data_IF_326228328792
#
_entry.id   IF_326228328792
#
_cell.length_a   1.000
_cell.length_b   1.000
_cell.length_c   1.000
_cell.angle_alpha   90.00
_cell.angle_beta   90.00
_cell.angle_gamma   90.00
#
_symmetry.space_group_name_H-M   'P 1'
#
loop_
_entity.id
_entity.type
_entity.pdbx_description
1 polymer ?
#
# COMPACT_ATOMS: atom_id res chain seq x y z
N UNK A 1 -7.63 12.10 -16.30
CA UNK A 1 -6.65 10.64 -16.97
C UNK A 1 -6.62 9.39 -16.59
N UNK A 2 -6.76 9.30 -15.42
CA UNK A 2 -6.78 8.13 -14.54
C UNK A 2 -7.53 7.15 -15.07
N UNK A 3 -8.78 7.57 -15.00
CA UNK A 3 -9.89 6.73 -15.26
C UNK A 3 -10.81 6.37 -17.14
N UNK A 4 -9.19 7.02 -18.01
CA UNK A 4 -10.07 7.24 -19.03
C UNK A 4 -9.43 6.20 -20.27
N UNK A 5 -10.07 5.66 -20.95
CA UNK A 5 -9.87 4.20 -21.29
C UNK A 5 -8.96 4.23 -22.30
N UNK A 6 -8.38 5.38 -23.14
CA UNK A 6 -7.30 5.90 -24.06
C UNK A 6 -6.33 6.09 -23.21
N UNK A 7 -6.47 6.25 -22.26
CA UNK A 7 -4.99 6.97 -21.28
C UNK A 7 -4.13 5.94 -19.99
N UNK A 8 -4.45 6.19 -19.06
CA UNK A 8 -4.04 5.49 -17.87
C UNK A 8 -5.20 4.04 -17.60
N UNK A 9 -6.00 4.19 -17.92
CA UNK A 9 -7.42 3.10 -17.85
C UNK A 9 -7.17 2.29 -16.28
N UNK A 10 -7.63 2.84 -15.40
CA UNK A 10 -7.53 2.58 -14.15
C UNK A 10 -8.30 2.17 -13.06
N UNK A 11 -10.18 2.69 -14.38
CA UNK A 11 -10.94 2.45 -13.13
C UNK A 11 -11.90 1.27 -13.01
N UNK A 12 -10.79 -0.01 -13.03
CA UNK A 12 -10.99 -1.11 -12.10
C UNK A 12 -10.07 -1.28 -10.74
N UNK A 13 -9.78 -0.13 -9.86
CA UNK A 13 -8.64 0.08 -9.31
C UNK A 13 -9.90 -0.05 -7.84
N UNK A 14 -9.64 -0.99 -6.97
CA UNK A 14 -10.75 -0.84 -5.65
C UNK A 14 -10.93 0.52 -4.94
N UNK A 15 -9.47 0.88 -4.87
CA UNK A 15 -9.40 1.94 -4.43
C UNK A 15 -9.76 3.30 -5.21
N UNK A 16 -10.18 3.16 -6.32
CA UNK A 16 -10.80 4.47 -6.95
C UNK A 16 -12.47 3.93 -7.59
N UNK A 17 -12.53 2.74 -7.42
CA UNK A 17 -13.67 2.64 -8.55
C UNK A 17 -15.45 3.73 -7.58
N UNK A 18 -16.30 3.72 -8.08
CA UNK A 18 -17.02 4.38 -7.52
C UNK A 18 -18.10 3.14 -6.73
N UNK A 19 -19.16 3.78 -6.02
CA UNK A 19 -19.92 3.00 -4.94
C UNK A 19 -20.97 1.80 -6.64
N UNK A 20 -20.94 0.62 -6.15
CA UNK A 20 -21.32 -0.37 -7.17
C UNK A 20 -20.90 -1.66 -6.66
N UNK A 21 -21.71 -2.44 -7.87
CA UNK A 21 -22.22 -4.10 -7.38
C UNK A 21 -20.52 -4.70 -7.09
N UNK A 22 -19.86 -4.04 -8.26
CA UNK A 22 -17.86 -3.99 -7.87
C UNK A 22 -17.54 -4.02 -6.85
N UNK A 23 -17.94 -2.71 -6.38
CA UNK A 23 -17.28 -1.98 -5.16
C UNK A 23 -17.48 -2.92 -4.43
N UNK A 24 -18.79 -2.78 -4.24
CA UNK A 24 -19.57 -4.13 -2.94
C UNK A 24 -19.24 -5.30 -2.74
N UNK A 25 -18.81 -6.06 -3.49
CA UNK A 25 -18.48 -7.50 -4.25
C UNK A 25 -16.78 -7.75 -3.90
N UNK A 26 -16.05 -6.48 -4.49
CA UNK A 26 -14.55 -6.12 -3.83
C UNK A 26 -14.37 -6.15 -1.85
N UNK A 27 -14.89 -5.29 -2.12
CA UNK A 27 -15.07 -4.25 -0.16
C UNK A 27 -15.41 -6.09 0.74
N UNK A 28 -16.33 -6.28 0.21
CA UNK A 28 -16.59 -7.74 1.12
C UNK A 28 -15.56 -8.86 0.99
N UNK A 29 -15.35 -9.12 -0.26
CA UNK A 29 -13.80 -10.28 -0.05
C UNK A 29 -12.64 -9.88 0.60
N UNK A 30 -12.30 -8.50 0.70
CA UNK A 30 -11.24 -7.95 1.55
C UNK A 30 -11.64 -7.66 2.90
N UNK A 31 -12.84 -7.92 3.27
CA UNK A 31 -13.38 -7.48 4.57
C UNK A 31 -13.14 -8.90 4.83
N UNK A 32 -13.49 -10.33 4.65
CA UNK A 32 -13.23 -11.05 5.03
C UNK A 32 -12.02 -11.80 5.41
N UNK A 33 -10.94 -11.00 4.83
CA UNK A 33 -9.52 -11.29 5.66
C UNK A 33 -8.80 -10.23 6.46
N UNK A 34 -9.28 -9.16 5.86
CA UNK A 34 -8.96 -7.91 6.97
C UNK A 34 -9.69 -7.52 7.75
N UNK A 35 -11.04 -7.61 8.47
CA UNK A 35 -11.51 -7.99 9.43
C UNK A 35 -10.49 -7.56 10.51
N UNK A 36 -11.12 -7.40 11.70
CA UNK A 36 -10.53 -7.91 13.18
C UNK A 36 -10.23 -8.44 13.91
N UNK A 37 -10.97 -9.61 13.72
CA UNK A 37 -10.85 -10.73 13.54
C UNK A 37 -10.11 -11.74 12.67
N UNK A 38 -10.25 -11.32 11.54
CA UNK A 38 -9.46 -12.18 10.48
C UNK A 38 -8.09 -11.63 10.20
N UNK A 39 -7.61 -10.82 10.99
CA UNK A 39 -6.26 -10.23 10.46
C UNK A 39 -5.59 -10.84 11.43
N UNK A 40 -5.78 -11.39 12.55
CA UNK A 40 -5.20 -12.23 13.36
C UNK A 40 -4.81 -13.36 13.14
N UNK A 41 -5.12 -14.06 12.08
CA UNK A 41 -4.22 -15.34 11.08
C UNK A 41 -3.02 -14.81 10.39
N UNK A 42 -3.08 -13.63 10.12
CA UNK A 42 -1.61 -12.59 9.63
C UNK A 42 -0.36 -12.49 11.07
N UNK A 43 -0.84 -12.77 12.32
CA UNK A 43 0.32 -12.07 13.27
C UNK A 43 1.54 -12.81 12.83
N UNK A 44 1.78 -13.73 12.90
CA UNK A 44 3.12 -14.33 13.32
C UNK A 44 3.69 -14.08 12.15
N UNK A 45 3.55 -14.09 10.71
CA UNK A 45 3.52 -13.03 9.17
C UNK A 45 5.10 -11.77 9.38
N UNK A 46 3.91 -10.78 10.82
CA UNK A 46 4.34 -9.49 11.24
C UNK A 46 5.34 -9.87 12.10
N UNK A 47 5.47 -10.60 13.36
CA UNK A 47 6.08 -11.40 14.00
C UNK A 47 7.54 -11.35 13.37
N UNK A 48 7.86 -12.09 12.22
CA UNK A 48 8.17 -12.98 11.58
C UNK A 48 9.17 -11.59 10.88
N UNK A 49 8.56 -10.77 10.29
CA UNK A 49 8.54 -9.81 9.66
C UNK A 49 9.68 -8.68 10.56
N UNK A 50 9.20 -8.33 11.43
CA UNK A 50 9.70 -7.54 12.33
C UNK A 50 10.75 -7.89 12.99
N UNK A 51 11.08 -9.46 13.85
CA UNK A 51 12.46 -10.19 13.92
C UNK A 51 13.55 -10.17 12.95
N UNK A 52 13.15 -9.94 11.74
CA UNK A 52 14.14 -9.74 10.30
C UNK A 52 14.20 -8.11 10.59
N UNK A 53 13.60 -7.14 10.73
CA UNK A 53 13.49 -5.85 10.43
C UNK A 53 14.87 -5.42 11.56
N UNK A 54 14.12 -5.58 13.22
CA UNK A 54 15.02 -5.84 14.49
C UNK A 54 16.59 -6.49 14.37
N UNK A 55 16.47 -7.70 13.56
CA UNK A 55 18.40 -7.93 13.16
C UNK A 55 18.72 -7.11 12.33
N UNK A 56 18.12 -6.56 11.12
CA UNK A 56 18.85 -5.72 10.39
C UNK A 56 19.43 -4.57 11.02
N UNK A 57 18.46 -3.96 11.64
CA UNK A 57 18.75 -2.87 12.66
C UNK A 57 19.78 -2.87 13.40
N UNK A 58 20.22 -3.88 14.21
CA UNK A 58 21.43 -4.07 14.90
C UNK A 58 22.59 -3.87 14.32
N UNK A 59 22.20 -4.49 12.66
CA UNK A 59 23.43 -3.93 12.61
C UNK A 59 23.99 -2.40 11.83
N UNK A 60 22.93 -2.24 11.88
CA UNK A 60 22.85 -0.26 11.41
C UNK A 60 23.76 0.05 11.80
N UNK A 61 24.17 0.04 13.23
CA UNK A 61 24.92 0.87 14.39
C UNK A 61 26.55 1.10 13.69
N UNK A 62 27.06 -0.69 12.96
CA UNK A 62 28.31 -0.50 12.26
C UNK A 62 28.10 -0.07 11.15
N UNK A 63 27.45 0.98 10.20
CA UNK A 63 27.91 0.67 9.06
C UNK A 63 28.05 2.04 9.33
N UNK A 64 29.19 3.03 8.06
CA UNK A 64 29.56 4.68 8.09
C UNK A 64 28.31 5.56 7.78
N UNK A 65 27.60 5.02 7.34
CA UNK A 65 26.04 5.86 6.91
C UNK A 65 24.87 5.31 8.00
N UNK A 66 24.51 5.19 8.99
CA UNK A 66 23.69 4.54 9.86
C UNK A 66 22.26 5.04 9.68
N UNK A 67 22.73 7.33 9.27
CA UNK A 67 20.90 7.53 9.21
C UNK A 67 20.61 6.55 7.75
N UNK A 68 21.66 6.80 6.87
CA UNK A 68 20.90 6.44 5.20
C UNK A 68 20.57 5.17 5.47
N UNK A 69 21.38 4.01 5.98
CA UNK A 69 20.85 2.23 6.30
C UNK A 69 19.57 2.61 7.09
N UNK A 70 19.42 2.98 8.11
CA UNK A 70 17.75 3.44 8.83
C UNK A 70 16.68 3.97 8.07
N UNK A 71 17.35 4.96 6.93
CA UNK A 71 16.52 5.36 6.00
C UNK A 71 16.08 4.57 5.23
N UNK A 72 16.89 3.25 4.26
CA UNK A 72 16.92 2.11 3.73
C UNK A 72 16.22 0.80 4.25
N UNK A 73 16.05 0.84 5.72
CA UNK A 73 15.19 -0.36 6.13
C UNK A 73 13.03 -0.17 6.68
N UNK A 74 13.22 1.35 7.06
CA UNK A 74 11.87 1.99 6.82
C UNK A 74 11.62 2.80 5.72
N UNK A 75 12.26 2.94 5.20
CA UNK A 75 11.52 3.78 3.92
C UNK A 75 11.81 3.32 2.61
N UNK A 76 10.47 3.01 1.86
CA UNK A 76 10.50 2.52 0.43
C UNK A 76 10.84 3.94 -0.18
N UNK A 77 12.36 3.87 -0.43
CA UNK A 77 12.70 5.52 -0.89
C UNK A 77 12.81 5.07 -2.91
N UNK A 78 12.17 5.56 -3.24
CA UNK A 78 11.94 5.59 -5.14
C UNK A 78 12.20 7.09 -5.55
N UNK A 79 13.53 7.42 -5.15
CA UNK A 79 13.78 8.77 -6.15
C UNK A 79 13.41 8.49 -7.73
N UNK A 80 12.41 8.04 -8.28
CA UNK A 80 11.88 8.49 -9.62
C UNK A 80 12.71 9.79 -9.82
N UNK A 81 13.87 10.12 -10.23
CA UNK A 81 14.07 11.50 -10.85
C UNK A 81 13.15 12.24 -10.60
N UNK A 82 13.35 13.41 -9.34
CA UNK A 82 12.55 14.68 -9.33
C UNK A 82 14.19 15.47 -10.12
N UNK A 83 13.58 16.08 -10.61
CA UNK A 83 14.18 17.16 -11.97
C UNK A 83 15.12 18.27 -10.97
N UNK A 84 15.15 17.91 -9.59
CA UNK A 84 15.29 18.52 -8.75
C UNK A 84 17.15 18.43 -8.12
N UNK A 85 17.46 17.23 -7.96
CA UNK A 85 18.46 16.72 -7.59
C UNK A 85 19.15 15.19 -8.53
N UNK A 86 19.72 15.85 -9.24
CA UNK A 86 20.35 14.83 -10.72
C UNK A 86 21.99 13.97 -10.11
N UNK A 87 22.10 13.52 -8.66
CA UNK A 87 23.42 13.34 -8.37
C UNK A 87 22.93 11.46 -7.63
N UNK A 88 21.29 11.26 -7.60
CA UNK A 88 21.33 10.01 -6.39
C UNK A 88 20.74 8.37 -6.96
N UNK A 89 21.07 7.74 -7.37
CA UNK A 89 20.97 6.78 -8.40
C UNK A 89 19.92 6.03 -7.58
N UNK A 90 18.55 5.82 -7.66
CA UNK A 90 17.42 5.04 -6.85
C UNK A 90 17.85 3.52 -7.07
N UNK A 91 17.27 2.89 -5.87
CA UNK A 91 18.19 1.62 -5.83
C UNK A 91 16.86 1.75 -4.83
N UNK A 92 15.64 0.87 -5.18
CA UNK A 92 14.66 0.57 -3.99
C UNK A 92 14.95 -0.40 -3.26
N UNK A 93 14.74 -0.29 -2.41
CA UNK A 93 15.60 -1.47 -0.82
C UNK A 93 14.12 -1.82 -0.90
N UNK A 94 14.16 -2.79 -0.45
CA UNK A 94 12.91 -4.04 0.40
C UNK A 94 12.99 -3.32 1.70
N UNK A 95 11.46 -2.85 1.75
CA UNK A 95 11.40 -2.50 3.09
C UNK A 95 10.35 -3.54 3.74
N UNK A 96 10.57 -4.16 4.88
CA UNK A 96 9.98 -5.37 5.90
C UNK A 96 9.14 -5.48 5.50
N UNK A 97 7.82 -4.39 5.58
CA UNK A 97 6.57 -4.43 5.54
C UNK A 97 6.56 -5.06 3.98
N UNK A 98 6.92 -4.35 2.64
CA UNK A 98 6.84 -4.25 1.60
C UNK A 98 7.24 -6.01 1.13
N UNK A 99 7.84 -6.83 1.46
CA UNK A 99 7.96 -7.82 1.51
C UNK A 99 6.75 -8.72 2.13
N UNK A 100 6.45 -8.38 3.55
CA UNK A 100 5.32 -9.12 4.04
C UNK A 100 3.67 -8.88 3.07
N UNK A 101 3.35 -7.56 3.26
CA UNK A 101 2.02 -7.78 2.05
C UNK A 101 2.25 -8.28 1.01
N UNK A 102 3.16 -8.33 0.10
CA UNK A 102 3.88 -8.93 -1.27
C UNK A 102 3.32 -10.39 -0.74
N UNK A 103 4.00 -11.09 0.48
CA UNK A 103 3.86 -12.67 0.69
C UNK A 103 2.49 -12.59 0.85
N UNK A 104 2.03 -12.05 1.55
CA UNK A 104 0.45 -12.11 2.88
C UNK A 104 -0.60 -11.89 0.85
N UNK A 105 -0.13 -11.30 0.08
CA UNK A 105 -1.32 -11.10 -1.29
C UNK A 105 -1.01 -11.99 -2.58
N UNK A 106 0.26 -12.87 -2.50
CA UNK A 106 0.46 -13.02 -3.84
C UNK A 106 1.15 -14.43 -3.00
N UNK A 107 1.54 -14.72 -2.04
CA UNK A 107 2.33 -16.30 -1.64
C UNK A 107 3.89 -16.30 -1.76
N UNK A 108 4.21 -14.92 -2.37
CA UNK A 108 5.52 -14.92 -3.47
C UNK A 108 6.70 -14.58 -2.27
N UNK A 109 7.80 -15.39 -2.00
CA UNK A 109 9.03 -14.79 -1.30
C UNK A 109 9.93 -14.03 -2.40
N UNK A 110 9.86 -12.49 -1.96
CA UNK A 110 10.83 -11.39 -2.84
C UNK A 110 12.48 -12.61 -2.57
N UNK A 111 12.90 -12.58 -3.82
CA UNK A 111 14.68 -13.32 -4.28
C UNK A 111 15.97 -12.56 -3.66
N UNK A 112 15.47 -11.07 -3.86
CA UNK A 112 16.41 -10.04 -3.51
C UNK A 112 15.71 -8.70 -2.99
N UNK A 113 16.38 -7.81 -2.94
CA UNK A 113 16.02 -6.50 -2.62
C UNK A 113 16.03 -5.73 -4.63
N UNK A 114 16.09 -6.41 -5.33
CA UNK A 114 15.78 -5.85 -7.15
C UNK A 114 14.68 -7.08 -7.56
N UNK A 115 14.22 -8.04 -6.70
CA UNK A 115 13.32 -8.61 -7.08
C UNK A 115 12.22 -7.87 -8.02
N UNK A 116 12.33 -8.37 -9.30
CA UNK A 116 11.63 -7.72 -10.97
C UNK A 116 10.19 -7.37 -10.44
N UNK A 117 9.30 -8.29 -9.58
CA UNK A 117 7.70 -8.63 -9.43
C UNK A 117 7.86 -7.32 -8.36
N UNK A 118 8.36 -7.03 -7.15
CA UNK A 118 8.06 -5.97 -6.34
C UNK A 118 8.72 -4.73 -6.76
N UNK A 119 9.47 -4.61 -7.46
CA UNK A 119 10.07 -3.27 -8.22
C UNK A 119 9.23 -2.95 -9.22
N UNK A 120 8.32 -3.70 -10.16
CA UNK A 120 7.69 -3.03 -10.83
C UNK A 120 6.36 -2.47 -10.37
N UNK A 121 6.15 -3.32 -9.44
CA UNK A 121 4.67 -3.71 -8.78
C UNK A 121 4.91 -2.07 -7.49
N UNK A 122 6.02 -1.69 -6.59
CA UNK A 122 6.08 -0.17 -6.29
C UNK A 122 6.21 1.01 -7.27
N UNK A 123 7.03 0.53 -8.71
CA UNK A 123 6.77 1.62 -9.42
C UNK A 123 5.62 2.36 -10.26
N UNK A 124 4.98 1.03 -10.11
CA UNK A 124 3.75 1.13 -10.76
C UNK A 124 2.56 2.19 -9.91
N UNK A 125 3.07 1.75 -8.55
CA UNK A 125 2.42 2.42 -7.03
C UNK A 125 2.35 3.64 -7.39
N UNK A 126 3.83 4.34 -7.79
CA UNK A 126 4.46 5.58 -7.40
C UNK A 126 3.77 6.53 -8.61
N UNK A 127 3.68 5.69 -9.52
CA UNK A 127 2.84 5.93 -11.04
C UNK A 127 1.39 6.56 -10.64
N UNK A 128 0.74 5.68 -10.19
CA UNK A 128 -0.63 6.34 -10.10
C UNK A 128 -0.40 7.64 -9.21
N UNK A 129 0.13 7.59 -7.84
CA UNK A 129 0.02 8.49 -6.78
C UNK A 129 0.39 9.89 -7.76
N UNK A 130 1.47 9.77 -8.60
CA UNK A 130 1.91 11.18 -9.50
C UNK A 130 0.67 11.21 -10.48
N UNK A 131 -0.26 10.77 -11.39
CA UNK A 131 -0.86 10.31 -12.31
C UNK A 131 -2.39 11.06 -11.43
N UNK A 132 -2.38 10.91 -10.25
CA UNK A 132 -3.65 11.26 -9.61
C UNK A 132 -4.25 12.74 -8.94
N UNK A 133 -2.88 12.92 -8.72
CA UNK A 133 -1.93 14.16 -8.01
C UNK A 133 -2.76 15.48 -9.35
N UNK A 134 -3.33 16.52 -8.38
CA UNK A 134 -4.35 17.52 -9.68
C UNK A 134 -2.66 18.57 -9.91
N UNK A 135 -2.14 18.90 -9.78
CA UNK A 135 -1.19 19.75 -9.48
C UNK A 135 0.36 19.10 -10.60
N UNK A 136 0.16 17.94 -11.34
CA UNK A 136 1.29 17.26 -11.79
C UNK A 136 0.85 16.96 -13.09
N UNK A 137 -0.61 17.28 -13.69
CA UNK A 137 -1.51 17.15 -14.76
C UNK A 137 -2.84 17.54 -14.79
N UNK A 138 -2.52 18.77 -15.17
CA UNK A 138 -3.57 19.75 -15.86
C UNK A 138 -4.90 19.13 -16.72
N UNK A 139 -5.08 17.95 -17.01
CA UNK A 139 -5.95 17.19 -17.15
C UNK A 139 -6.94 16.91 -16.27
N UNK A 140 -6.38 16.58 -15.03
CA UNK A 140 -7.03 16.09 -14.06
C UNK A 140 -7.72 17.13 -13.14
N UNK A 141 -7.21 19.03 -13.45
CA UNK A 141 -7.87 20.02 -13.58
C UNK A 141 -9.30 20.15 -14.73
N UNK A 142 -8.59 20.14 -15.42
CA UNK A 142 -9.46 20.43 -17.01
C UNK A 142 -9.63 19.25 -17.88
N UNK A 143 -10.65 18.40 -17.66
CA UNK A 143 -11.29 16.72 -18.34
C UNK A 143 -10.96 17.05 -19.85
N UNK A 144 -11.27 18.70 -20.49
CA UNK A 144 -11.58 18.79 -21.82
C UNK A 144 -10.04 18.38 -22.58
N UNK A 145 -8.96 18.35 -21.85
CA UNK A 145 -7.65 18.43 -22.19
C UNK A 145 -7.29 16.72 -22.84
N UNK A 146 -8.04 15.57 -22.16
CA UNK A 146 -8.12 14.72 -22.81
C UNK A 146 -8.39 14.73 -23.88
N UNK A 147 -9.42 15.03 -24.91
CA UNK A 147 -9.76 14.93 -26.01
C UNK A 147 -8.30 15.66 -27.19
N UNK A 148 -7.68 16.42 -26.73
CA UNK A 148 -6.63 17.45 -27.64
C UNK A 148 -5.66 15.98 -28.42
N UNK A 149 -5.22 16.37 -29.75
CA UNK A 149 -4.56 15.57 -30.35
C UNK A 149 -3.07 15.15 -29.58
N UNK A 150 -2.26 13.82 -30.23
CA UNK A 150 -1.45 13.46 -29.42
C UNK A 150 -0.13 14.11 -29.59
N UNK A 151 -0.03 14.90 -31.60
CA UNK A 151 0.23 15.86 -31.86
C UNK A 151 0.69 17.15 -31.12
N UNK A 152 -0.35 17.47 -30.71
CA UNK A 152 -0.43 18.95 -30.05
C UNK A 152 1.13 19.41 -28.90
N UNK A 153 1.45 20.42 -29.51
CA UNK A 153 2.49 20.69 -28.36
C UNK A 153 1.96 20.83 -27.06
N UNK A 154 3.06 20.35 -25.95
CA UNK A 154 1.73 20.07 -23.93
C UNK A 154 1.29 18.90 -23.80
N UNK A 155 0.86 18.42 -24.94
CA UNK A 155 0.36 16.92 -25.05
C UNK A 155 1.12 15.42 -24.56
N UNK A 156 2.57 15.71 -24.56
CA UNK A 156 3.40 14.88 -24.19
C UNK A 156 2.93 13.68 -23.30
N UNK A 157 2.55 14.50 -22.07
CA UNK A 157 1.81 13.80 -20.91
C UNK A 157 0.60 12.44 -21.23
N UNK A 158 0.25 12.57 -22.45
CA UNK A 158 -0.49 11.17 -22.70
C UNK A 158 0.42 10.12 -23.29
N UNK A 159 1.53 10.11 -23.81
CA UNK A 159 2.44 9.76 -24.39
C UNK A 159 3.13 8.57 -22.56
N UNK A 160 3.18 9.47 -21.39
CA UNK A 160 3.46 8.93 -20.40
C UNK A 160 2.73 8.27 -20.01
N UNK A 161 1.22 8.74 -19.75
CA UNK A 161 0.18 8.32 -20.05
C UNK A 161 0.31 6.55 -20.87
N UNK A 162 -0.04 6.28 -21.28
CA UNK A 162 0.23 4.95 -21.94
C UNK A 162 0.85 4.12 -21.82
N UNK A 163 2.70 4.80 -21.66
CA UNK A 163 3.48 3.53 -21.06
C UNK A 163 3.65 3.17 -20.01
N UNK A 164 2.73 4.32 -18.90
CA UNK A 164 2.26 4.27 -17.70
C UNK A 164 1.78 2.82 -17.36
N UNK A 165 -0.07 3.01 -18.29
CA UNK A 165 -0.90 1.81 -18.26
C UNK A 165 -0.12 0.19 -18.76
N UNK A 166 0.26 0.67 -19.74
CA UNK A 166 1.64 -0.62 -19.81
C UNK A 166 2.72 -1.18 -19.10
N UNK A 167 3.30 -0.44 -18.16
CA UNK A 167 3.67 -0.97 -17.06
C UNK A 167 3.14 -1.45 -15.90
N UNK A 168 1.41 -0.47 -15.66
CA UNK A 168 0.57 -1.04 -14.81
C UNK A 168 0.26 -2.14 -15.24
N UNK A 169 -0.45 -2.58 -16.30
CA UNK A 169 -0.98 -3.82 -16.66
C UNK A 169 0.25 -4.90 -16.48
N UNK A 170 0.94 -5.02 -16.73
CA UNK A 170 2.82 -5.57 -16.67
C UNK A 170 2.68 -6.11 -14.85
N UNK A 171 2.79 -4.69 -13.94
CA UNK A 171 3.48 -5.01 -12.67
C UNK A 171 1.23 -5.81 -12.08
N UNK A 172 0.46 -5.72 -12.56
CA UNK A 172 -0.57 -6.37 -11.70
C UNK A 172 -0.39 -7.61 -12.35
N UNK A 173 0.01 -7.61 -13.52
CA UNK A 173 -0.93 -8.94 -14.47
C UNK A 173 0.59 -9.84 -13.99
N UNK A 174 1.77 -9.84 -13.85
CA UNK A 174 2.93 -10.74 -13.66
C UNK A 174 2.86 -11.47 -12.42
N UNK A 175 2.81 -10.61 -11.21
CA UNK A 175 2.89 -11.42 -9.89
C UNK A 175 1.38 -12.54 -9.78
N UNK A 176 -0.23 -12.35 -10.18
CA UNK A 176 -0.99 -13.02 -10.57
C UNK A 176 -0.94 -13.91 -10.82
N UNK A 177 -0.43 -14.04 -12.59
CA UNK A 177 -0.06 -15.17 -12.92
C UNK A 177 0.77 -16.33 -12.47
N UNK A 178 2.14 -15.49 -12.06
CA UNK A 178 2.94 -16.22 -11.48
C UNK A 178 2.20 -17.48 -10.43
N UNK A 179 0.97 -16.68 -9.30
CA UNK A 179 0.21 -17.41 -8.46
C UNK A 179 -0.36 -17.97 -8.76
N UNK A 180 -0.72 -17.99 -9.74
CA UNK A 180 -1.83 -19.09 -10.66
C UNK A 180 -1.20 -19.96 -11.09
N UNK A 181 -0.35 -19.87 -11.22
CA UNK A 181 0.60 -21.14 -11.93
C UNK A 181 1.18 -21.86 -10.90
N UNK A 182 1.26 -21.41 -9.62
CA UNK A 182 1.92 -21.89 -8.05
C UNK A 182 0.66 -23.02 -7.90
N UNK A 183 -0.58 -22.12 -7.81
CA UNK A 183 -1.34 -22.70 -7.71
C UNK A 183 -2.07 -23.96 -8.37
N UNK A 184 -2.06 -23.98 -9.72
CA UNK A 184 -2.11 -25.18 -10.54
C UNK A 184 -1.28 -25.97 -10.21
N UNK A 185 0.24 -25.69 -9.90
CA UNK A 185 1.00 -26.59 -9.94
C UNK A 185 1.09 -28.15 -8.53
N UNK A 186 -0.02 -27.01 -7.65
CA UNK A 186 -0.32 -27.82 -6.18
C UNK A 186 0.75 -27.24 -5.27
N UNK A 187 2.38 -26.32 -6.04
CA UNK A 187 2.89 -26.32 -4.62
C UNK A 187 3.15 -24.94 -4.69
N UNK A 188 2.46 -24.17 -3.69
CA UNK A 188 2.42 -23.22 -3.54
C UNK A 188 2.23 -22.70 -2.00
N UNK A 189 2.63 -21.35 -1.94
CA UNK A 189 2.29 -20.54 -0.12
C UNK A 189 1.04 -20.02 -0.13
N UNK A 190 0.37 -20.46 1.13
CA UNK A 190 -1.01 -19.82 1.39
C UNK A 190 -0.84 -18.28 1.36
N UNK A 191 -1.81 -17.63 0.65
CA UNK A 191 -1.90 -16.74 0.75
C UNK A 191 -3.62 -15.89 0.49
N UNK A 192 -3.52 -14.65 0.49
CA UNK A 192 -5.05 -14.23 -0.19
C UNK A 192 -5.29 -14.35 -1.39
N UNK A 193 -4.71 -14.19 -2.06
CA UNK A 193 -4.69 -14.83 -3.90
C UNK A 193 -4.88 -16.01 -3.71
N UNK A 194 -4.11 -16.57 -3.28
CA UNK A 194 -4.37 -18.35 -3.69
C UNK A 194 -5.47 -19.42 -3.07
N UNK A 195 -6.15 -18.88 -1.97
CA UNK A 195 -7.58 -19.09 -1.28
C UNK A 195 -8.25 -18.24 -2.24
N UNK A 196 -8.69 -17.37 -2.97
CA UNK A 196 -9.42 -16.77 -3.68
C UNK A 196 -9.31 -17.73 -4.94
N UNK A 197 -8.08 -17.95 -5.49
CA UNK A 197 -8.42 -18.72 -6.71
C UNK A 197 -8.82 -20.14 -6.83
N UNK A 198 -8.90 -21.19 -5.29
CA UNK A 198 -9.37 -21.84 -5.06
C UNK A 198 -10.85 -22.17 -4.72
N UNK A 199 -11.30 -20.71 -4.18
CA UNK A 199 -12.42 -20.76 -4.30
C UNK A 199 -13.69 -19.74 -5.25
N UNK A 200 -14.01 -21.31 -5.95
CA UNK A 200 -15.05 -21.82 -7.24
C UNK A 200 -16.17 -20.72 -6.61
N UNK A 201 -16.92 -21.54 -5.28
CA UNK A 201 -17.94 -21.17 -5.63
C UNK A 201 -18.74 -19.49 -4.91
N UNK A 202 -18.09 -18.39 -4.60
CA UNK A 202 -18.13 -17.25 -4.97
C UNK A 202 -18.43 -16.13 -5.94
N UNK A 203 -18.18 -16.83 -7.13
CA UNK A 203 -18.09 -16.72 -8.49
C UNK A 203 -18.88 -16.59 -9.53
N UNK A 204 -19.69 -17.63 -9.27
CA UNK A 204 -20.48 -18.69 -10.34
C UNK A 204 -21.23 -17.87 -11.52
N UNK A 205 -21.72 -16.39 -11.02
CA UNK A 205 -22.01 -15.18 -11.63
C UNK A 205 -20.90 -14.74 -12.44
N UNK A 206 -19.77 -14.99 -12.77
CA UNK A 206 -18.86 -14.07 -13.67
C UNK A 206 -18.77 -15.06 -14.66
N UNK A 207 -17.99 -14.55 -15.61
CA UNK A 207 -17.22 -14.94 -16.50
C UNK A 207 -15.42 -14.92 -15.92
N UNK A 208 -14.93 -15.99 -16.35
CA UNK A 208 -13.71 -16.77 -16.35
C UNK A 208 -12.92 -15.43 -15.90
N UNK A 209 -12.87 -14.89 -16.83
CA UNK A 209 -11.67 -13.37 -17.60
C UNK A 209 -12.21 -12.33 -16.45
N UNK A 210 -13.63 -12.19 -15.93
CA UNK A 210 -14.18 -10.93 -15.25
C UNK A 210 -13.73 -10.88 -13.41
N UNK A 211 -13.64 -12.48 -13.50
CA UNK A 211 -12.89 -13.08 -12.18
C UNK A 211 -11.70 -12.79 -11.59
N UNK A 212 -11.10 -13.14 -13.22
CA UNK A 212 -9.60 -12.89 -13.34
C UNK A 212 -8.92 -11.21 -12.91
N UNK A 213 -9.58 -10.51 -13.65
CA UNK A 213 -9.58 -8.90 -13.43
C UNK A 213 -10.07 -8.15 -12.48
N UNK A 214 -10.64 -8.97 -11.74
CA UNK A 214 -11.29 -8.54 -10.38
C UNK A 214 -9.93 -8.93 -9.22
N UNK A 215 -9.58 -10.32 -9.57
CA UNK A 215 -8.31 -10.69 -8.77
C UNK A 215 -7.05 -10.00 -8.72
N UNK A 216 -7.00 -9.49 -9.98
CA UNK A 216 -5.81 -8.92 -10.18
C UNK A 216 -5.60 -7.78 -9.31
N UNK A 217 -6.96 -7.07 -9.79
CA UNK A 217 -6.48 -5.85 -8.70
C UNK A 217 -7.20 -5.86 -7.04
N UNK A 218 -7.47 -6.64 -6.76
CA UNK A 218 -7.90 -7.08 -5.07
C UNK A 218 -6.30 -7.33 -4.96
N UNK A 219 -5.76 -8.64 -5.26
CA UNK A 219 -4.43 -8.54 -5.46
C UNK A 219 -3.70 -7.47 -5.04
N UNK A 220 -3.54 -6.57 -6.21
CA UNK A 220 -2.83 -5.08 -5.97
C UNK A 220 -2.61 -4.69 -4.60
N UNK A 221 -4.46 -4.16 -4.70
CA UNK A 221 -4.92 -3.23 -3.82
C UNK A 221 -4.36 -3.28 -2.26
N UNK A 222 -4.54 -5.22 -1.90
CA UNK A 222 -3.85 -5.53 -0.50
C UNK A 222 -2.60 -5.26 -0.34
N UNK A 223 -1.92 -5.51 -1.87
CA UNK A 223 0.07 -4.98 -1.34
C UNK A 223 0.02 -3.59 -1.34
N UNK A 224 -0.62 -2.78 -2.16
CA UNK A 224 -0.32 -1.04 -2.12
C UNK A 224 -0.88 -0.28 -1.26
N UNK A 225 -1.89 -0.74 -0.55
CA UNK A 225 -2.94 -0.39 0.40
C UNK A 225 -1.74 -0.73 2.14
N UNK A 226 -0.97 -2.08 2.01
CA UNK A 226 -0.45 -2.64 2.96
C UNK A 226 0.95 -1.79 3.16
N UNK A 227 1.68 -1.70 1.91
CA UNK A 227 2.76 -1.11 2.18
C UNK A 227 3.42 0.20 1.94
N UNK A 228 2.61 0.97 1.18
CA UNK A 228 2.69 2.46 0.99
C UNK A 228 1.76 3.06 2.38
N UNK A 229 0.79 2.86 2.92
CA UNK A 229 0.84 3.65 4.08
C UNK A 229 1.64 3.10 5.33
N UNK A 230 2.23 2.56 5.30
CA UNK A 230 3.22 1.80 6.26
C UNK A 230 4.74 2.09 6.01
N UNK A 231 5.27 1.99 4.76
CA UNK A 231 6.64 2.18 4.40
C UNK A 231 6.91 3.50 3.80
N UNK A 232 6.29 4.09 3.33
CA UNK A 232 6.24 5.90 2.44
C UNK A 232 6.78 6.74 4.05
N UNK A 233 7.33 7.59 2.86
CA UNK A 233 7.84 8.96 4.00
C UNK A 233 7.00 9.56 4.49
N UNK A 234 5.82 9.47 4.71
CA UNK A 234 4.70 10.22 5.47
C UNK A 234 4.27 8.89 6.17
N UNK A 235 4.84 7.60 6.53
CA UNK A 235 4.28 6.48 6.88
C UNK A 235 4.27 6.23 8.34
N UNK A 236 2.92 5.82 8.87
CA UNK A 236 2.87 5.52 10.56
C UNK A 236 4.50 4.85 11.33
N UNK A 237 5.12 4.08 10.80
CA UNK A 237 6.76 3.65 11.45
C UNK A 237 7.77 5.14 11.12
N UNK A 238 7.69 5.79 9.92
CA UNK A 238 8.72 6.67 10.16
C UNK A 238 8.09 7.96 11.24
N UNK A 239 6.91 8.09 10.94
CA UNK A 239 6.10 8.91 11.96
C UNK A 239 6.83 8.82 13.23
N UNK A 240 6.38 7.28 13.97
CA UNK A 240 6.59 6.67 14.94
C UNK A 240 8.11 6.86 15.45
N UNK A 241 9.21 6.83 14.63
CA UNK A 241 10.45 6.73 14.86
C UNK A 241 10.40 8.30 15.02
N UNK A 242 10.32 9.11 14.25
CA UNK A 242 10.59 10.30 14.77
C UNK A 242 9.95 11.03 15.78
N UNK A 243 8.75 10.28 16.09
CA UNK A 243 8.08 10.93 17.13
C UNK A 243 8.91 10.33 18.53
N UNK A 244 9.62 9.43 18.45
CA UNK A 244 10.47 8.68 19.21
C UNK A 244 11.33 9.23 19.79
N UNK A 245 12.05 9.66 19.31
CA UNK A 245 13.82 10.66 18.81
C UNK A 245 13.32 11.90 19.38
N UNK A 246 12.37 12.92 19.20
CA UNK A 246 11.69 14.28 19.58
C UNK A 246 11.19 14.03 21.10
N UNK A 247 10.67 13.20 21.45
CA UNK A 247 9.98 12.52 22.77
C UNK A 247 10.44 11.39 23.90
N UNK A 248 11.91 11.56 23.80
CA UNK A 248 12.65 10.13 24.49
C UNK A 248 11.97 10.01 26.08
N UNK A 249 10.79 10.68 26.94
CA UNK A 249 10.83 10.54 27.71
C UNK A 249 9.68 9.55 27.16
N UNK A 250 8.50 10.12 26.44
CA UNK A 250 7.58 9.25 26.10
C UNK A 250 7.95 7.88 25.63
N UNK A 251 9.26 7.64 25.20
CA UNK A 251 9.68 6.32 24.39
C UNK A 251 10.13 5.64 25.33
N UNK A 252 10.79 6.40 26.67
CA UNK A 252 11.07 5.23 28.15
C UNK A 252 10.29 4.97 28.91
N UNK A 253 9.63 5.37 28.76
CA UNK A 253 7.68 5.33 29.55
C UNK A 253 7.05 3.92 28.42
N UNK A 254 7.05 3.85 27.30
CA UNK A 254 6.74 2.55 26.21
C UNK A 254 7.53 1.18 27.03
N UNK A 255 9.19 1.83 26.53
CA UNK A 255 9.62 0.92 26.89
C UNK A 255 10.12 0.22 28.48
N UNK A 256 9.53 1.08 29.64
CA UNK A 256 9.58 0.61 31.15
C UNK A 256 7.66 -0.36 31.23
N UNK A 257 7.14 0.06 30.28
CA UNK A 257 5.71 -0.72 30.08
C UNK A 257 6.13 -2.43 29.74
N UNK A 258 6.71 -2.69 28.48
CA UNK A 258 6.95 -3.24 28.22
C UNK A 258 7.72 -4.19 28.71
N UNK A 259 9.26 -3.64 29.44
CA UNK A 259 9.64 -4.55 30.09
C UNK A 259 9.20 -5.25 31.71
N UNK A 260 8.39 -3.99 32.18
CA UNK A 260 7.40 -4.63 33.29
C UNK A 260 6.39 -5.74 33.15
N UNK A 261 5.78 -5.90 32.30
CA UNK A 261 4.83 -6.91 31.79
C UNK A 261 5.59 -8.31 31.54
N UNK A 262 6.63 -8.24 30.32
CA UNK A 262 7.53 -9.58 29.85
C UNK A 262 8.66 -9.77 30.66
N UNK A 263 8.74 -9.09 31.64
CA UNK A 263 10.45 -8.81 32.57
C UNK A 263 11.81 -8.46 30.79
N UNK A 264 12.86 -8.08 31.90
CA UNK A 264 13.49 -7.40 31.16
C UNK A 264 13.89 -8.60 29.95
N UNK A 265 13.90 -8.16 28.94
CA UNK A 265 15.17 -8.91 28.28
C UNK A 265 14.84 -10.23 28.16
N UNK A 266 13.66 -10.98 28.81
CA UNK A 266 13.08 -12.38 28.84
C UNK A 266 12.37 -12.87 27.40
N UNK A 267 11.96 -11.99 26.55
CA UNK A 267 11.60 -12.80 25.30
C UNK A 267 10.85 -11.42 24.42
N UNK A 268 11.13 -11.45 23.59
CA UNK A 268 10.24 -10.76 22.27
C UNK A 268 8.94 -10.17 22.66
N UNK A 269 8.17 -9.21 22.71
CA UNK A 269 6.55 -9.12 22.17
C UNK A 269 5.55 -9.97 21.65
N UNK A 270 4.75 -10.37 21.56
CA UNK A 270 3.84 -11.20 20.39
C UNK A 270 2.93 -10.35 20.76
N UNK A 271 1.45 -10.39 19.49
CA UNK A 271 0.65 -9.99 19.59
C UNK A 271 -0.29 -10.58 20.28
N UNK A 272 -0.31 -11.73 21.09
CA UNK A 272 -1.22 -11.79 22.61
C UNK A 272 -0.71 -10.80 23.44
N UNK A 273 0.08 -10.33 23.32
CA UNK A 273 0.53 -9.42 24.75
C UNK A 273 0.18 -7.97 24.73
N UNK A 274 0.08 -7.34 23.66
CA UNK A 274 -1.22 -5.80 23.24
C UNK A 274 -2.14 -5.78 23.84
N UNK A 275 -3.21 -6.60 24.60
CA UNK A 275 -4.41 -6.36 25.64
C UNK A 275 -3.66 -5.85 26.44
N UNK A 276 -2.46 -6.39 27.79
CA UNK A 276 -1.46 -6.06 28.48
C UNK A 276 -0.86 -4.63 28.72
N UNK A 277 -0.81 -4.11 27.07
CA UNK A 277 0.28 -2.90 27.04
C UNK A 277 -0.91 -1.59 26.51
N UNK A 278 -1.21 -0.63 27.87
CA UNK A 278 -2.54 0.19 27.44
C UNK A 278 -1.84 1.56 27.29
N UNK A 279 -0.66 1.90 27.18
CA UNK A 279 0.60 3.15 27.19
C UNK A 279 0.88 2.62 25.71
N UNK A 280 1.37 1.44 25.21
CA UNK A 280 1.88 1.22 23.89
C UNK A 280 0.95 1.71 23.11
N UNK A 281 -0.23 1.00 23.64
CA UNK A 281 -1.66 0.99 22.26
C UNK A 281 -1.76 2.75 22.34
N UNK A 282 -2.04 3.67 23.32
CA UNK A 282 -2.42 4.81 23.36
C UNK A 282 -1.23 5.56 22.69
N UNK A 283 -0.61 5.27 22.66
CA UNK A 283 0.68 5.77 21.59
C UNK A 283 0.99 5.99 20.57
N UNK A 284 0.87 4.67 19.88
CA UNK A 284 0.12 4.22 18.70
C UNK A 284 -0.90 4.98 18.14
N UNK A 285 -1.69 5.45 19.01
CA UNK A 285 -2.69 6.26 18.78
C UNK A 285 -2.75 7.60 18.57
N UNK A 286 -1.82 8.13 19.43
CA UNK A 286 -1.36 9.56 19.40
C UNK A 286 -0.37 10.08 18.25
N UNK A 287 0.38 8.76 17.87
CA UNK A 287 1.33 8.99 16.85
C UNK A 287 0.10 9.12 15.59
N UNK A 288 -0.74 8.17 15.33
CA UNK A 288 -1.47 8.35 14.21
C UNK A 288 -2.70 9.67 14.17
N UNK A 289 -2.95 9.99 15.71
CA UNK A 289 -3.79 11.28 15.55
C UNK A 289 -2.71 12.47 15.33
N UNK A 290 -1.48 12.72 15.68
CA UNK A 290 -0.72 13.86 15.54
C UNK A 290 0.16 13.68 14.29
N UNK A 291 0.54 12.91 13.53
CA UNK A 291 0.93 12.35 11.85
C UNK A 291 -0.13 11.44 11.16
N UNK A 292 -0.87 11.72 10.71
CA UNK A 292 -2.24 11.16 10.33
C UNK A 292 -1.43 10.85 8.28
N UNK A 293 -1.27 10.00 8.21
CA UNK A 293 -0.46 9.19 6.90
C UNK A 293 -1.48 9.96 5.72
N UNK A 294 -2.79 10.03 5.91
CA UNK A 294 -3.97 10.40 5.16
C UNK A 294 -4.04 12.00 5.79
N UNK A 295 -3.81 13.24 5.40
CA UNK A 295 -4.47 14.46 6.07
C UNK A 295 -5.58 14.71 5.46
N UNK A 296 -5.92 14.57 4.21
CA UNK A 296 -6.99 15.20 3.79
C UNK A 296 -8.24 14.00 3.42
N UNK A 297 -7.74 13.13 4.60
CA UNK A 297 -9.08 11.89 4.69
C UNK A 297 -8.94 10.80 4.09
N UNK A 298 -7.88 10.84 3.12
CA UNK A 298 -7.69 9.83 1.72
C UNK A 298 -8.16 10.39 0.62
N UNK A 299 -9.02 8.99 0.12
CA UNK A 299 -9.25 9.77 -1.81
C UNK A 299 -10.78 10.29 -1.43
N UNK A 300 -10.94 11.40 -2.67
CA UNK A 300 -11.44 12.11 -2.63
C UNK A 300 -12.95 11.47 -2.24
N UNK A 301 -13.96 11.76 -1.63
CA UNK A 301 -15.43 11.10 -1.28
C UNK A 301 -16.15 11.48 -2.30
N UNK A 302 -17.21 11.23 -3.14
CA UNK A 302 -18.54 11.79 -4.17
C UNK A 302 -19.90 11.68 -3.74
N UNK A 303 -20.53 12.83 -3.48
CA UNK A 303 -22.30 12.84 -2.82
C UNK A 303 -22.70 11.51 -3.68
N UNK A 304 -23.33 10.02 -3.21
CA UNK A 304 -23.70 9.31 -3.86
C UNK A 304 -25.37 9.70 -4.39
N UNK A 305 -25.85 10.59 -3.64
CA UNK A 305 -27.47 11.24 -4.06
C UNK A 305 -27.60 12.72 -3.60
N UNK A 306 -28.43 13.30 -3.75
CA UNK A 306 -28.70 14.32 -2.74
C UNK A 306 -28.83 14.50 -1.45
N UNK A 307 -28.34 15.41 -0.69
CA UNK A 307 -28.26 14.90 0.92
C UNK A 307 -28.16 16.33 1.26
N UNK A 308 -28.38 16.39 2.29
CA UNK A 308 -28.01 17.55 3.73
C UNK A 308 -27.57 18.04 4.85
N UNK A 309 -26.17 18.34 4.75
CA UNK A 309 -25.31 18.49 5.70
C UNK A 309 -25.73 19.80 6.67
N UNK A 310 -25.65 19.72 7.84
CA UNK A 310 -25.35 20.61 8.81
C UNK A 310 -26.30 22.09 8.09
N UNK A 311 -27.37 21.80 7.86
CA UNK A 311 -27.95 22.49 6.89
C UNK A 311 -28.02 23.06 5.91
N UNK A 312 -26.77 23.28 4.87
CA UNK A 312 -26.46 22.91 3.71
C UNK A 312 -26.30 21.85 2.65
N UNK A 313 -27.29 22.18 1.46
CA UNK A 313 -27.61 21.33 0.40
C UNK A 313 -26.63 20.85 0.07
N UNK A 314 -25.97 19.17 -0.01
CA UNK A 314 -25.05 18.91 -1.18
C UNK A 314 -25.65 18.22 -2.27
N UNK A 315 -25.41 18.43 -3.36
CA UNK A 315 -26.08 17.89 -4.68
C UNK A 315 -25.09 16.36 -5.08
N UNK A 316 -25.86 15.43 -5.78
CA UNK A 316 -25.13 14.65 -5.94
C UNK A 316 -24.01 14.80 -6.80
N UNK A 317 -22.85 13.69 -7.21
CA UNK A 317 -22.16 14.48 -7.64
C UNK A 317 -20.68 15.09 -7.00
N UNK A 318 -21.26 15.78 -6.23
CA UNK A 318 -20.27 16.75 -5.42
C UNK A 318 -19.22 16.41 -4.76
N UNK A 319 -18.04 16.52 -5.02
CA UNK A 319 -16.48 15.85 -4.52
C UNK A 319 -16.22 16.24 -3.10
N UNK A 320 -16.26 15.30 -2.53
CA UNK A 320 -15.82 16.06 -0.67
C UNK A 320 -14.34 15.72 -0.24
#
# INVERSE_FOLDING_TARGET
MVDHPALLDWANFAGMLPYSDLWRRQRRRINNWLNPRAVRQFDNLQEDVVKQLLGRLLKVSQNPEPFEEIKKQFFLWVVFQHRIVPYIKPVPVLSAMGSATFRLAYGYHLKDDKDPFFLNAVQASHRIFNATMPNNFLVNVFPALAYIPDWLPGAGWKRTAKEWREHKNHAVTAPYEWTKQEVASGNFEPSVLSALLQDYDTDQDLSGMERDEELKELAYILFVGGTDTVSLINSALVNFVAAMVVNPDVQAKAQAEIDSILGYASRLPTMADEVQMPYVRVLIQEVLRWHPVTPTGGTPHACYQDDVYQGYDIQKGTMM
#
